data_IF_865577545507
#
_entry.id   IF_865577545507
#
_cell.length_a   1.000
_cell.length_b   1.000
_cell.length_c   1.000
_cell.angle_alpha   90.00
_cell.angle_beta   90.00
_cell.angle_gamma   90.00
#
_symmetry.space_group_name_H-M   'P 1'
#
loop_
_entity.id
_entity.type
_entity.pdbx_description
1 polymer ?
#
# COMPACT_ATOMS: atom_id res chain seq x y z
N UNK A 1 -6.97 -15.69 10.10
CA UNK A 1 -7.64 -15.00 10.76
C UNK A 1 -7.90 -13.41 10.17
N UNK A 2 -9.03 -12.62 10.14
CA UNK A 2 -9.49 -11.26 9.48
C UNK A 2 -8.59 -10.55 10.31
N UNK A 3 -7.55 -9.77 9.55
CA UNK A 3 -6.65 -8.67 10.21
C UNK A 3 -7.59 -7.45 10.41
N UNK A 4 -7.67 -6.68 11.85
CA UNK A 4 -8.94 -5.41 11.56
C UNK A 4 -8.10 -4.68 13.18
N UNK A 5 -8.35 -3.44 13.16
CA UNK A 5 -8.18 -1.86 13.74
C UNK A 5 -7.24 -2.62 14.86
N UNK A 6 -6.19 -1.65 14.60
CA UNK A 6 -4.77 -2.12 15.57
C UNK A 6 -4.07 -3.19 15.13
N UNK A 7 -3.97 -3.74 14.13
CA UNK A 7 -3.59 -4.85 13.71
C UNK A 7 -2.46 -3.92 12.77
N UNK A 8 -0.74 -4.56 12.93
CA UNK A 8 -0.12 -3.89 12.14
C UNK A 8 0.19 -4.45 10.51
N UNK A 9 0.47 -4.19 9.82
CA UNK A 9 1.55 -4.45 8.70
C UNK A 9 2.45 -3.43 7.82
N UNK A 10 3.58 -4.41 7.50
CA UNK A 10 4.48 -3.91 6.71
C UNK A 10 4.62 -3.92 5.50
N UNK A 11 4.48 -2.80 5.30
CA UNK A 11 4.54 -2.35 3.10
C UNK A 11 5.78 -1.65 2.58
N UNK A 12 6.15 -2.68 2.05
CA UNK A 12 7.69 -1.64 1.62
C UNK A 12 7.37 -1.32 -0.07
N UNK A 13 7.85 -0.24 -0.51
CA UNK A 13 7.15 0.47 -2.05
C UNK A 13 7.97 -0.17 -2.84
N UNK A 14 7.86 -1.05 -3.99
CA UNK A 14 8.74 -1.88 -4.87
C UNK A 14 9.21 -0.71 -5.59
N UNK A 15 8.98 0.07 -5.50
CA UNK A 15 10.32 1.30 -6.30
C UNK A 15 11.64 1.45 -5.28
N UNK A 16 11.52 1.46 -4.51
CA UNK A 16 12.78 1.43 -3.23
C UNK A 16 12.98 0.16 -2.44
N UNK A 17 13.79 0.76 -1.79
CA UNK A 17 14.32 -0.37 -0.45
C UNK A 17 13.35 0.24 0.89
N UNK A 18 12.15 0.98 0.91
CA UNK A 18 11.68 1.54 2.39
C UNK A 18 10.96 0.76 2.56
N UNK A 19 10.74 -0.07 3.93
CA UNK A 19 9.37 -0.39 4.21
C UNK A 19 8.75 0.54 5.66
N UNK A 20 7.90 0.20 5.88
CA UNK A 20 7.14 1.35 6.97
C UNK A 20 6.09 -0.06 7.84
N UNK A 21 5.88 0.25 9.07
CA UNK A 21 4.92 -0.54 9.96
C UNK A 21 3.67 0.97 9.42
N UNK A 22 2.32 -0.02 9.66
CA UNK A 22 1.46 0.76 9.14
C UNK A 22 0.15 -0.48 9.91
N UNK A 23 -0.81 0.63 11.07
CA UNK A 23 -1.44 0.24 11.66
C UNK A 23 -3.03 0.48 11.01
N UNK A 24 -3.64 -0.55 10.94
CA UNK A 24 -5.31 -0.69 10.76
C UNK A 24 -6.04 0.47 11.63
N UNK A 25 -6.58 1.60 10.77
CA UNK A 25 -7.48 2.10 11.56
C UNK A 25 -8.97 2.55 10.89
N UNK A 26 -9.05 1.79 9.86
CA UNK A 26 -10.12 1.97 8.89
C UNK A 26 -10.27 0.48 8.14
N UNK A 27 -11.54 0.32 7.49
CA UNK A 27 -11.57 -0.45 6.31
C UNK A 27 -11.29 0.69 5.16
N UNK A 28 -11.25 -0.28 4.18
CA UNK A 28 -11.33 -0.25 2.68
C UNK A 28 -9.42 -0.10 2.20
N UNK A 29 -9.26 0.02 0.89
CA UNK A 29 -10.25 0.39 -0.02
C UNK A 29 -11.30 -0.29 -0.25
N UNK A 30 -12.31 -0.04 -1.37
CA UNK A 30 -13.00 -1.11 -2.23
C UNK A 30 -12.18 -1.37 -3.29
N UNK A 31 -11.48 -2.46 -2.70
CA UNK A 31 -10.69 -2.58 -4.09
C UNK A 31 -11.70 -3.11 -5.13
N UNK A 32 -12.40 -3.75 -5.34
CA UNK A 32 -13.44 -4.28 -6.40
C UNK A 32 -13.91 -3.41 -7.46
N UNK A 33 -13.64 -2.01 -7.27
CA UNK A 33 -13.57 -0.87 -8.31
C UNK A 33 -12.27 -1.25 -8.90
N UNK A 34 -11.15 -1.50 -8.33
CA UNK A 34 -9.76 -1.46 -8.87
C UNK A 34 -9.41 -3.10 -9.20
N UNK A 35 -10.20 -4.01 -9.40
CA UNK A 35 -9.47 -4.78 -9.68
C UNK A 35 -8.90 -5.28 -10.99
N UNK A 36 -7.64 -5.46 -11.02
CA UNK A 36 -6.58 -5.46 -12.11
C UNK A 36 -6.04 -4.21 -12.56
N UNK A 37 -6.27 -3.31 -11.91
CA UNK A 37 -5.19 -1.87 -11.90
C UNK A 37 -4.13 -2.59 -11.74
N UNK A 38 -3.02 -2.15 -12.54
CA UNK A 38 -1.50 -2.04 -12.75
C UNK A 38 -0.89 -1.06 -12.37
N UNK A 39 0.08 -1.40 -11.59
CA UNK A 39 1.12 -0.31 -11.46
C UNK A 39 2.59 -0.79 -11.30
N UNK A 40 3.68 -0.27 -11.91
CA UNK A 40 4.88 -0.99 -12.29
C UNK A 40 5.90 0.11 -11.73
N UNK A 41 6.98 -0.39 -11.43
CA UNK A 41 8.37 0.40 -11.21
C UNK A 41 9.52 -0.32 -11.18
N UNK A 42 10.51 0.19 -12.37
CA UNK A 42 11.62 -0.86 -13.08
C UNK A 42 10.85 -2.35 -13.22
N UNK A 43 10.00 -2.29 -13.59
CA UNK A 43 9.85 -4.01 -14.00
C UNK A 43 9.02 -4.80 -13.11
N UNK A 44 8.91 -4.13 -11.45
CA UNK A 44 8.22 -4.61 -10.80
C UNK A 44 7.08 -4.10 -10.44
N UNK A 45 5.71 -4.94 -10.82
CA UNK A 45 4.71 -4.76 -10.58
C UNK A 45 3.36 -5.39 -9.96
N UNK A 46 2.47 -4.44 -9.25
CA UNK A 46 1.70 -4.89 -8.37
C UNK A 46 0.22 -4.48 -9.28
N UNK A 47 -0.68 -4.96 -8.15
CA UNK A 47 -2.19 -5.03 -9.38
C UNK A 47 -2.83 -4.55 -7.59
N UNK A 48 -4.20 -4.02 -7.98
CA UNK A 48 -5.22 -3.44 -7.35
C UNK A 48 -4.99 -3.05 -6.15
N UNK A 49 -6.02 -1.90 -5.48
CA UNK A 49 -5.72 -1.07 -4.62
C UNK A 49 -6.14 -2.30 -3.62
N UNK A 50 -4.34 -2.14 -2.33
CA UNK A 50 -5.16 -3.36 -1.80
C UNK A 50 -5.14 -2.21 -0.50
N UNK A 51 -4.43 -1.43 0.18
CA UNK A 51 -4.43 -0.33 1.20
C UNK A 51 -3.76 1.65 0.98
N UNK A 52 -5.00 1.63 1.51
CA UNK A 52 -5.25 3.33 1.24
C UNK A 52 -3.98 3.92 2.84
N UNK A 53 -3.05 5.19 2.41
CA UNK A 53 -2.53 5.81 3.42
C UNK A 53 -2.99 7.00 3.84
N UNK A 54 -2.63 7.18 4.95
CA UNK A 54 -2.72 8.64 5.20
C UNK A 54 -1.56 9.29 4.80
N UNK A 55 -1.67 10.73 4.16
CA UNK A 55 -0.32 11.68 3.83
C UNK A 55 0.61 11.31 4.59
N UNK A 56 0.72 11.39 5.67
CA UNK A 56 2.14 11.15 6.64
C UNK A 56 2.69 9.89 5.85
N UNK A 57 1.90 8.12 6.48
CA UNK A 57 2.72 7.38 5.80
C UNK A 57 3.13 7.21 4.33
N UNK A 58 1.95 7.82 3.62
CA UNK A 58 2.33 7.45 1.95
C UNK A 58 3.65 8.21 1.97
N UNK A 59 3.81 9.74 2.64
CA UNK A 59 4.91 9.95 2.16
C UNK A 59 6.51 9.94 2.93
N UNK A 60 6.13 8.64 3.83
CA UNK A 60 7.08 7.60 4.81
C UNK A 60 7.76 6.76 3.65
N UNK A 61 7.26 6.66 2.24
CA UNK A 61 8.09 5.56 2.19
C UNK A 61 7.39 5.82 0.36
N UNK A 62 7.14 7.01 -0.12
CA UNK A 62 6.75 7.49 -1.05
C UNK A 62 6.80 8.68 -1.84
N UNK A 63 6.07 9.24 -2.73
CA UNK A 63 6.08 10.44 -3.19
C UNK A 63 4.48 10.78 -3.66
N UNK A 64 4.24 11.81 -2.14
CA UNK A 64 2.30 11.97 -2.75
C UNK A 64 2.02 12.26 -4.47
N UNK A 65 2.84 12.87 -5.32
CA UNK A 65 2.62 13.53 -6.53
C UNK A 65 2.29 12.09 -7.36
N UNK A 66 2.89 11.49 -6.84
CA UNK A 66 2.91 9.58 -7.89
C UNK A 66 1.09 9.23 -7.72
N UNK A 67 0.37 9.85 -6.37
CA UNK A 67 -0.77 9.32 -6.05
C UNK A 67 -1.27 7.70 -5.91
N UNK A 68 -0.78 6.92 -6.61
CA UNK A 68 -0.47 5.38 -6.24
C UNK A 68 1.16 4.69 -6.22
N UNK A 69 1.36 3.66 -6.23
CA UNK A 69 2.36 3.14 -6.11
C UNK A 69 2.50 1.27 -5.87
N UNK A 70 3.22 0.83 -6.53
CA UNK A 70 3.07 -0.41 -6.00
C UNK A 70 3.83 -1.08 -4.91
N UNK A 71 3.20 -1.51 -4.27
CA UNK A 71 3.98 -2.10 -2.83
C UNK A 71 4.16 -3.85 -2.89
N UNK A 72 4.61 -4.48 -1.53
CA UNK A 72 4.65 -5.43 -1.20
C UNK A 72 4.18 -5.59 0.41
N UNK A 73 2.98 -6.58 1.33
CA UNK A 73 2.60 -6.23 1.96
C UNK A 73 2.51 -7.56 2.96
N UNK A 74 3.38 -7.42 4.19
CA UNK A 74 3.70 -8.31 5.15
C UNK A 74 2.92 -8.47 6.29
N UNK A 75 2.34 -9.53 7.16
CA UNK A 75 1.79 -9.28 8.73
C UNK A 75 2.40 -9.82 9.29
#
# INVERSE_FOLDING_TARGET
>A
MRRTCGHTFYVKNLCGTTEIGVKITDCGPQTDLWCGERSCCNGNCATNRLIDFTPAAYSAIGNLSSGIMPVTIRS
#
